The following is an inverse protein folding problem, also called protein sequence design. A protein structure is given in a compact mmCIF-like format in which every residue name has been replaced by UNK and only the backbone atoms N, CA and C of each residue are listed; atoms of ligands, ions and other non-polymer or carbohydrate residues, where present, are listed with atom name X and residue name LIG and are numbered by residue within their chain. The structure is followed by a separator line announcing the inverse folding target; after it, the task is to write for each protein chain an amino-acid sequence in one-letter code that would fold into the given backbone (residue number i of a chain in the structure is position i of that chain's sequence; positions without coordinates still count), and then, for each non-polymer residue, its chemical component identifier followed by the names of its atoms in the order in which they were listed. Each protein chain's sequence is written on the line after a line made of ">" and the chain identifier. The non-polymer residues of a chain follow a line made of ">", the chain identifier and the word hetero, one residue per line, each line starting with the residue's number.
data_IF_122793939629
#
_entry.id   IF_122793939629
#
_cell.length_a   1.000
_cell.length_b   1.000
_cell.length_c   1.000
_cell.angle_alpha   90.00
_cell.angle_beta   90.00
_cell.angle_gamma   90.00
#
_symmetry.space_group_name_H-M   'P 1'
#
loop_
_entity.id
_entity.type
_entity.pdbx_description
1 polymer ?
#
# COMPACT_ATOMS: atom_id res chain seq x y z
N UNK A 1 -11.43 -39.26 44.30
CA UNK A 1 -12.12 -39.09 42.85
C UNK A 1 -11.96 -37.71 42.76
N UNK A 2 -11.23 -36.80 42.94
CA UNK A 2 -11.19 -35.44 42.65
C UNK A 2 -9.93 -35.01 41.79
N UNK A 3 -8.98 -35.49 41.79
CA UNK A 3 -7.46 -35.12 41.28
C UNK A 3 -7.30 -35.05 39.63
N UNK A 4 -7.89 -35.61 38.67
CA UNK A 4 -8.12 -35.69 37.20
C UNK A 4 -9.11 -34.44 36.62
N UNK A 5 -9.82 -34.07 37.19
CA UNK A 5 -10.87 -33.48 37.09
C UNK A 5 -10.52 -31.74 36.47
N UNK A 6 -9.18 -31.54 37.68
CA UNK A 6 -9.13 -30.19 37.99
C UNK A 6 -7.85 -29.96 36.75
N UNK A 7 -7.57 -31.23 36.51
CA UNK A 7 -5.91 -31.10 35.60
C UNK A 7 -6.74 -30.98 34.12
N UNK A 8 -7.87 -31.57 34.04
CA UNK A 8 -8.54 -31.15 32.57
C UNK A 8 -8.95 -30.08 32.35
N UNK A 9 -9.66 -29.47 33.60
CA UNK A 9 -9.43 -28.15 34.08
C UNK A 9 -9.00 -26.93 32.78
N UNK A 10 -7.97 -27.21 33.77
CA UNK A 10 -6.22 -26.60 33.51
C UNK A 10 -5.99 -26.67 31.65
N UNK A 11 -5.82 -27.98 31.33
CA UNK A 11 -5.86 -27.81 29.95
C UNK A 11 -6.93 -27.60 28.99
N UNK A 12 -7.59 -27.13 29.88
CA UNK A 12 -8.62 -26.19 28.67
C UNK A 12 -8.66 -25.10 28.92
N UNK A 13 -8.31 -24.42 29.95
CA UNK A 13 -8.22 -22.69 30.07
C UNK A 13 -6.92 -22.70 29.05
N UNK A 14 -5.79 -23.19 28.97
CA UNK A 14 -4.79 -22.84 28.50
C UNK A 14 -4.72 -23.26 27.30
N UNK A 15 -5.69 -23.95 26.92
CA UNK A 15 -5.80 -24.26 24.86
C UNK A 15 -6.91 -22.75 24.64
N UNK A 16 -7.59 -22.16 25.30
CA UNK A 16 -8.23 -21.21 25.22
C UNK A 16 -7.99 -20.00 25.22
N UNK A 17 -6.83 -19.80 26.07
CA UNK A 17 -5.68 -18.68 26.42
C UNK A 17 -4.79 -18.77 24.96
N UNK A 18 -4.43 -19.45 24.53
CA UNK A 18 -3.20 -19.70 23.53
C UNK A 18 -3.94 -19.65 22.11
N UNK A 19 -4.81 -19.55 22.24
CA UNK A 19 -6.62 -19.70 20.68
C UNK A 19 -6.39 -18.23 20.91
N UNK A 20 -6.99 -17.59 21.68
CA UNK A 20 -6.93 -15.89 21.98
C UNK A 20 -5.66 -15.08 21.84
N UNK A 21 -4.56 -15.63 22.14
CA UNK A 21 -3.16 -14.97 22.06
C UNK A 21 -2.75 -14.99 20.35
N UNK A 22 -3.17 -16.20 19.73
CA UNK A 22 -2.97 -16.32 18.33
C UNK A 22 -3.60 -15.55 17.53
N UNK A 23 -5.26 -15.36 18.14
CA UNK A 23 -6.23 -14.27 17.12
C UNK A 23 -5.55 -12.72 17.29
N UNK A 24 -4.69 -12.60 18.41
CA UNK A 24 -4.38 -11.17 18.68
C UNK A 24 -3.75 -11.14 17.49
N UNK A 25 -1.86 -12.12 17.97
CA UNK A 25 -1.43 -11.91 17.05
C UNK A 25 -1.21 -11.75 15.66
N UNK A 26 -2.66 -12.08 14.77
CA UNK A 26 -2.67 -11.87 13.02
C UNK A 26 -3.24 -10.34 13.41
N UNK A 27 -3.80 -9.56 13.99
CA UNK A 27 -3.90 -8.09 14.09
C UNK A 27 -2.33 -7.25 13.25
N UNK A 28 -1.88 -7.72 13.42
CA UNK A 28 -0.19 -6.79 12.50
C UNK A 28 -0.33 -7.32 10.92
N UNK A 29 -1.78 -6.51 10.83
CA UNK A 29 -1.25 -6.10 9.35
C UNK A 29 -0.28 -5.20 9.05
N UNK A 30 0.34 -6.11 8.00
CA UNK A 30 1.78 -4.74 7.68
C UNK A 30 1.21 -3.88 6.61
N UNK A 31 0.92 -2.50 7.48
CA UNK A 31 0.13 -1.47 6.14
C UNK A 31 1.60 -1.14 5.68
N UNK A 32 1.46 -2.12 4.70
CA UNK A 32 2.50 -1.26 3.79
C UNK A 32 2.32 0.51 3.23
N UNK A 33 3.29 1.02 3.53
CA UNK A 33 2.98 2.50 4.04
C UNK A 33 3.21 3.16 2.32
N UNK A 34 2.17 3.76 1.89
CA UNK A 34 1.95 4.09 0.69
C UNK A 34 2.26 5.70 0.84
N UNK A 35 3.50 6.51 0.36
CA UNK A 35 3.42 7.90 0.45
C UNK A 35 2.99 8.66 -1.05
N UNK A 36 2.37 9.39 -0.61
CA UNK A 36 1.90 10.34 -1.83
C UNK A 36 2.28 11.94 -1.53
N UNK A 37 2.74 11.65 -3.34
CA UNK A 37 3.43 13.11 -3.40
C UNK A 37 2.89 14.49 -4.13
N UNK A 38 2.51 15.27 -3.76
CA UNK A 38 1.55 16.54 -4.60
C UNK A 38 2.32 17.22 -4.85
N UNK A 39 3.68 17.48 -4.97
CA UNK A 39 4.51 18.64 -5.46
C UNK A 39 4.22 18.75 -7.21
N UNK A 40 4.34 17.88 -7.85
CA UNK A 40 4.18 18.11 -9.31
C UNK A 40 2.28 18.22 -9.68
N UNK A 41 2.15 19.60 -10.43
CA UNK A 41 0.95 19.74 -10.70
C UNK A 41 0.66 19.34 -12.05
N UNK A 42 1.64 19.40 -13.15
CA UNK A 42 1.66 20.03 -14.46
C UNK A 42 2.13 18.46 -15.28
N UNK A 43 1.66 18.64 -16.65
CA UNK A 43 1.78 18.13 -17.75
C UNK A 43 2.72 18.74 -18.75
N UNK A 44 4.04 17.61 -19.34
CA UNK A 44 5.05 18.35 -20.45
C UNK A 44 3.82 17.83 -21.81
N UNK A 45 3.03 16.87 -21.50
CA UNK A 45 2.14 16.46 -23.00
C UNK A 45 0.71 15.67 -22.13
N UNK A 46 -0.45 16.43 -22.58
CA UNK A 46 -1.85 15.78 -22.07
C UNK A 46 -1.82 14.39 -23.43
N UNK A 47 -0.97 13.44 -22.89
CA UNK A 47 -1.43 12.06 -23.69
C UNK A 47 -1.45 11.03 -21.98
N UNK A 48 -2.26 9.80 -22.41
CA UNK A 48 -2.21 8.86 -21.80
C UNK A 48 -0.99 8.42 -21.83
N UNK A 49 -0.73 7.67 -20.99
CA UNK A 49 0.24 7.01 -20.82
C UNK A 49 0.57 5.37 -21.22
N UNK A 50 1.17 4.58 -21.78
CA UNK A 50 1.16 3.11 -22.25
C UNK A 50 1.21 2.60 -20.82
N UNK A 51 1.11 0.55 -20.72
CA UNK A 51 1.66 0.02 -19.49
C UNK A 51 2.76 0.49 -18.94
N UNK A 52 3.42 0.83 -17.84
CA UNK A 52 4.70 0.82 -17.44
C UNK A 52 5.62 1.73 -18.22
N UNK A 53 5.03 2.43 -18.92
CA UNK A 53 5.24 3.65 -19.46
C UNK A 53 5.76 4.98 -17.97
N UNK A 54 6.99 5.37 -18.27
CA UNK A 54 7.89 6.43 -17.78
C UNK A 54 6.77 7.51 -17.76
N UNK A 55 5.54 8.16 -16.59
CA UNK A 55 4.86 9.44 -16.02
C UNK A 55 5.77 10.09 -15.39
N UNK A 56 6.21 9.89 -14.97
CA UNK A 56 7.66 10.92 -14.50
C UNK A 56 9.37 10.84 -14.00
N UNK A 57 10.14 11.70 -14.47
CA UNK A 57 11.63 11.50 -14.76
C UNK A 57 12.00 11.79 -13.38
N UNK A 58 13.37 11.21 -12.64
CA UNK A 58 14.07 12.46 -11.82
C UNK A 58 13.56 13.56 -12.12
N UNK A 59 13.96 13.94 -10.99
CA UNK A 59 14.24 15.98 -10.57
C UNK A 59 13.08 16.56 -11.54
N UNK A 60 12.73 16.46 -12.70
CA UNK A 60 11.46 16.60 -13.49
C UNK A 60 10.31 17.45 -12.38
N UNK A 61 9.85 18.58 -12.56
CA UNK A 61 8.55 19.15 -11.57
C UNK A 61 7.44 19.01 -12.74
N UNK A 62 7.72 18.26 -13.57
CA UNK A 62 6.51 18.18 -15.20
C UNK A 62 6.33 16.12 -15.14
N UNK A 63 4.60 16.07 -15.16
CA UNK A 63 4.58 14.83 -15.59
C UNK A 63 4.73 14.78 -17.03
N UNK A 64 5.44 13.35 -17.73
CA UNK A 64 5.39 13.47 -19.23
C UNK A 64 3.93 12.98 -19.71
N UNK A 65 3.09 11.94 -19.06
CA UNK A 65 1.82 11.49 -19.80
C UNK A 65 0.91 11.71 -18.47
N UNK A 66 -0.32 11.75 -18.48
CA UNK A 66 -1.36 11.14 -17.71
C UNK A 66 -1.49 9.47 -17.60
N UNK A 67 -1.25 8.84 -16.84
CA UNK A 67 -1.77 7.52 -16.34
C UNK A 67 -3.34 7.36 -16.47
N UNK A 68 -3.76 6.15 -16.96
CA UNK A 68 -5.07 6.04 -17.10
C UNK A 68 -5.85 5.91 -15.34
N UNK A 69 -6.76 5.99 -15.38
CA UNK A 69 -8.01 5.94 -14.06
C UNK A 69 -7.65 4.70 -13.14
N UNK A 70 -7.47 3.40 -13.81
CA UNK A 70 -7.09 2.29 -13.01
C UNK A 70 -5.78 2.22 -12.79
N UNK A 71 -4.61 3.26 -12.70
CA UNK A 71 -3.16 3.19 -12.70
C UNK A 71 -3.00 4.19 -11.84
N UNK A 72 -1.61 4.05 -11.21
CA UNK A 72 -0.80 4.85 -10.45
C UNK A 72 0.04 5.11 -11.02
N UNK A 73 1.07 6.49 -11.03
CA UNK A 73 2.14 7.00 -11.24
C UNK A 73 3.36 6.52 -9.81
N UNK A 74 4.04 5.67 -9.95
CA UNK A 74 4.15 4.90 -8.83
C UNK A 74 5.92 5.06 -8.85
N UNK A 75 6.63 5.06 -8.32
CA UNK A 75 8.59 5.04 -7.70
C UNK A 75 8.58 4.09 -6.60
N UNK A 76 9.75 3.71 -6.69
CA UNK A 76 10.45 2.84 -5.46
C UNK A 76 10.85 4.01 -4.53
N UNK A 77 11.15 5.77 -4.61
CA UNK A 77 11.03 6.83 -3.92
C UNK A 77 11.71 7.70 -4.33
N UNK A 78 10.95 9.11 -4.23
CA UNK A 78 11.71 10.47 -4.47
C UNK A 78 12.18 10.66 -5.63
N UNK A 79 13.43 9.90 -5.57
CA UNK A 79 14.74 10.39 -6.99
C UNK A 79 15.04 8.83 -7.69
N UNK A 80 13.79 7.97 -8.33
CA UNK A 80 13.24 7.27 -9.48
C UNK A 80 12.63 7.35 -10.01
N UNK A 81 12.43 7.42 -11.52
CA UNK A 81 11.61 7.52 -12.42
C UNK A 81 10.26 6.30 -11.68
N UNK A 82 8.80 7.18 -12.02
CA UNK A 82 7.82 7.21 -11.74
C UNK A 82 7.39 6.06 -12.98
N UNK A 83 6.23 4.89 -12.97
CA UNK A 83 5.84 4.48 -13.77
C UNK A 83 5.03 4.00 -14.04
N UNK A 84 3.59 4.09 -14.99
CA UNK A 84 2.17 3.56 -14.40
C UNK A 84 2.05 2.07 -14.02
N UNK A 85 1.56 2.04 -12.61
CA UNK A 85 1.09 0.49 -12.34
C UNK A 85 0.45 0.41 -11.79
N UNK A 86 -0.45 -0.30 -11.63
CA UNK A 86 -1.67 -0.79 -10.42
C UNK A 86 -1.61 -1.11 -9.67
N UNK A 87 -0.50 -0.96 -9.35
CA UNK A 87 -0.28 -1.29 -7.63
C UNK A 87 0.44 0.50 -6.84
N UNK A 88 -0.87 0.30 -5.84
CA UNK A 88 -0.39 1.54 -4.68
C UNK A 88 0.17 1.73 -3.80
N UNK A 89 1.33 0.60 -4.10
CA UNK A 89 2.15 0.54 -2.51
C UNK A 89 3.58 1.42 -2.99
N UNK A 90 4.16 2.23 -2.01
CA UNK A 90 5.26 2.90 -2.34
C UNK A 90 5.10 4.01 -2.38
N UNK A 91 5.94 5.06 -3.24
CA UNK A 91 6.29 6.28 -3.85
C UNK A 91 4.79 6.76 -4.52
N UNK A 92 4.12 7.52 -4.47
CA UNK A 92 2.88 7.35 -5.44
C UNK A 92 2.64 8.96 -5.43
N UNK A 93 3.01 8.90 -7.12
CA UNK A 93 3.15 10.65 -7.77
C UNK A 93 1.30 10.67 -7.99
N UNK A 94 0.98 11.66 -7.10
CA UNK A 94 -0.44 12.35 -7.46
C UNK A 94 -0.52 13.09 -8.84
N UNK A 95 -1.85 12.93 -9.43
CA UNK A 95 -1.44 13.23 -10.77
C UNK A 95 -2.73 14.49 -10.51
N UNK A 96 -2.90 15.56 -11.24
CA UNK A 96 -3.71 16.52 -11.27
C UNK A 96 -4.84 15.70 -11.80
N UNK A 97 -6.04 15.76 -11.54
CA UNK A 97 -7.81 14.98 -12.50
C UNK A 97 -7.03 13.78 -12.47
N UNK A 98 -6.52 12.81 -11.63
CA UNK A 98 -6.61 11.56 -11.31
C UNK A 98 -7.83 11.28 -10.49
N UNK A 99 -9.02 10.76 -10.66
CA UNK A 99 -10.16 10.13 -9.98
C UNK A 99 -9.97 9.92 -8.68
N UNK A 100 -8.45 9.32 -8.26
CA UNK A 100 -7.56 8.71 -7.19
C UNK A 100 -7.24 9.64 -6.23
N UNK A 101 -8.23 9.76 -5.26
CA UNK A 101 -8.02 10.43 -3.97
C UNK A 101 -7.47 9.70 -2.87
N UNK A 102 -6.04 9.61 -2.78
CA UNK A 102 -5.97 8.35 -1.51
C UNK A 102 -6.67 8.80 -0.46
N UNK A 103 -7.57 7.89 0.14
CA UNK A 103 -8.01 7.96 1.33
C UNK A 103 -7.11 7.84 2.90
#
# INVERSE_FOLDING_TARGET
>A
MCDCCAALQAQNEMYVLILVVCMLLESTAVSKRSYSDQSVKGYVTERTCWWNEVCKEEFQILFRCKCPAWSYCRSPGKYYNAVCSMTETGYIWDQPNSEWRGQ
#
